data_IF_793208504745
#
_entry.id   IF_793208504745
#
_cell.length_a   1.000
_cell.length_b   1.000
_cell.length_c   1.000
_cell.angle_alpha   90.00
_cell.angle_beta   90.00
_cell.angle_gamma   90.00
#
_symmetry.space_group_name_H-M   'P 1'
#
loop_
_entity.id
_entity.type
_entity.pdbx_description
1 polymer ?
#
# COMPACT_ATOMS: atom_id res chain seq x y z
N UNK A 1 3.90 -8.39 -21.70
CA UNK A 1 3.17 -8.97 -21.61
C UNK A 1 2.63 -9.59 -21.47
N UNK A 2 2.15 -9.58 -20.98
CA UNK A 2 1.55 -10.26 -21.26
C UNK A 2 0.94 -10.84 -21.15
N UNK A 3 0.75 -10.25 -22.37
CA UNK A 3 -0.44 -11.52 -22.35
C UNK A 3 0.28 -12.26 -22.54
N UNK A 4 -0.96 -13.10 -21.81
CA UNK A 4 -0.44 -14.24 -21.73
C UNK A 4 -1.32 -15.22 -22.91
N UNK A 5 -0.42 -15.42 -23.58
CA UNK A 5 -1.45 -16.80 -24.27
C UNK A 5 -1.05 -17.95 -23.72
N UNK A 6 -2.38 -17.99 -23.35
CA UNK A 6 -2.09 -19.04 -23.00
C UNK A 6 -2.72 -20.35 -23.88
N UNK A 7 -2.17 -20.58 -24.61
CA UNK A 7 -3.29 -20.95 -25.28
C UNK A 7 -3.56 -21.73 -25.46
N UNK A 8 -4.13 -21.62 -25.28
CA UNK A 8 -4.73 -22.25 -25.14
C UNK A 8 -5.14 -22.22 -25.92
N UNK A 9 -4.98 -22.42 -26.70
CA UNK A 9 -5.58 -22.36 -26.41
C UNK A 9 -5.72 -22.77 -27.14
N UNK A 10 -6.47 -22.86 -27.29
CA UNK A 10 -6.43 -22.60 -27.72
C UNK A 10 -6.39 -21.24 -28.68
N UNK A 11 -5.47 -21.09 -28.20
CA UNK A 11 -4.80 -19.85 -28.44
C UNK A 11 -5.59 -18.76 -28.23
N UNK A 12 -6.16 -18.92 -26.95
CA UNK A 12 -6.67 -17.87 -26.86
C UNK A 12 -6.18 -17.24 -26.04
N UNK A 13 -6.47 -16.01 -26.16
CA UNK A 13 -5.47 -15.02 -25.24
C UNK A 13 -6.58 -14.15 -24.61
N UNK A 14 -6.26 -14.36 -23.25
CA UNK A 14 -6.64 -13.80 -22.10
C UNK A 14 -6.03 -12.31 -21.77
N UNK A 15 -6.88 -11.28 -21.87
CA UNK A 15 -6.15 -10.06 -20.94
C UNK A 15 -6.66 -9.69 -19.72
N UNK A 16 -6.51 -9.58 -18.51
CA UNK A 16 -6.50 -9.01 -17.80
C UNK A 16 -5.98 -7.92 -17.33
N UNK A 17 -6.51 -7.07 -16.82
CA UNK A 17 -6.04 -5.76 -16.47
C UNK A 17 -5.09 -6.33 -14.74
N UNK A 18 -4.38 -6.18 -14.82
CA UNK A 18 -3.82 -6.17 -13.42
C UNK A 18 -3.54 -5.02 -12.71
N UNK A 19 -3.12 -4.68 -11.60
CA UNK A 19 -2.44 -3.60 -11.26
C UNK A 19 -1.16 -4.37 -10.53
N UNK A 20 0.09 -4.06 -11.26
CA UNK A 20 1.34 -4.40 -10.68
C UNK A 20 2.06 -4.54 -9.18
N UNK A 21 1.38 -4.12 -8.20
CA UNK A 21 1.41 -4.59 -7.37
C UNK A 21 0.66 -5.86 -6.67
N UNK A 22 -0.93 -5.42 -7.55
CA UNK A 22 -1.60 -6.79 -7.23
C UNK A 22 -0.78 -8.22 -7.53
N UNK A 23 0.10 -8.50 -8.14
CA UNK A 23 1.20 -9.68 -8.84
C UNK A 23 1.45 -10.19 -7.31
N UNK A 24 2.27 -9.11 -6.51
CA UNK A 24 2.97 -9.96 -5.74
C UNK A 24 2.19 -9.66 -4.25
N UNK A 25 0.83 -9.72 -4.15
CA UNK A 25 -0.28 -10.20 -3.00
C UNK A 25 0.51 -10.70 -1.60
N UNK A 26 0.93 -11.43 -2.21
CA UNK A 26 1.56 -12.30 -0.93
C UNK A 26 2.98 -11.58 -0.44
N UNK A 27 3.30 -10.60 -1.54
CA UNK A 27 4.77 -10.32 -0.61
C UNK A 27 4.29 -8.88 0.08
N UNK A 28 3.71 -8.30 -0.55
CA UNK A 28 2.67 -7.44 0.32
C UNK A 28 2.44 -7.40 1.46
N UNK A 29 1.65 -9.09 1.77
CA UNK A 29 1.00 -9.28 2.64
C UNK A 29 2.20 -9.98 3.57
N UNK A 30 3.47 -10.09 3.01
CA UNK A 30 4.48 -10.37 3.97
C UNK A 30 4.60 -9.43 4.80
N UNK A 31 5.25 -8.00 3.88
CA UNK A 31 5.66 -6.87 4.36
C UNK A 31 4.64 -6.32 5.45
N UNK A 32 3.68 -5.99 5.00
CA UNK A 32 2.82 -5.94 6.02
C UNK A 32 2.29 -6.21 7.17
N UNK A 33 2.61 -7.81 7.65
CA UNK A 33 2.79 -8.20 8.56
C UNK A 33 4.54 -8.06 9.37
N UNK A 34 5.39 -8.02 8.49
CA UNK A 34 6.82 -7.68 9.14
C UNK A 34 6.24 -6.77 9.59
N UNK A 35 6.10 -5.07 8.94
CA UNK A 35 6.25 -3.64 9.18
C UNK A 35 5.53 -4.15 10.67
N UNK A 36 4.27 -4.47 10.82
CA UNK A 36 3.15 -4.36 11.61
C UNK A 36 3.98 -4.90 13.01
N UNK A 37 4.90 -5.97 13.18
CA UNK A 37 5.69 -6.32 14.19
C UNK A 37 6.63 -5.56 14.56
N UNK A 38 7.18 -4.89 13.72
CA UNK A 38 8.51 -3.88 13.68
C UNK A 38 7.98 -2.40 14.10
N UNK A 39 7.05 -1.85 13.87
CA UNK A 39 6.59 -0.76 14.24
C UNK A 39 5.67 -0.85 15.14
N UNK A 40 4.92 -1.84 15.22
CA UNK A 40 4.12 -1.87 16.59
C UNK A 40 2.45 -1.27 16.40
N UNK A 41 2.23 -0.69 15.01
CA UNK A 41 0.98 0.03 14.47
C UNK A 41 0.67 -0.61 13.13
N UNK A 42 -0.84 -0.86 12.82
CA UNK A 42 -1.18 -1.39 12.06
C UNK A 42 -0.45 -0.79 10.20
N UNK A 43 -0.83 -1.86 9.41
CA UNK A 43 0.19 -1.39 7.92
C UNK A 43 -0.97 -1.77 7.49
N UNK A 44 -1.17 -1.01 6.29
CA UNK A 44 -1.76 -1.25 4.86
C UNK A 44 -0.97 -1.11 3.71
N UNK A 45 -1.17 -2.40 2.60
CA UNK A 45 -0.71 -1.90 1.63
C UNK A 45 -1.83 -2.04 0.52
N UNK A 46 -1.91 -0.81 -0.53
CA UNK A 46 -2.73 -0.23 -1.48
C UNK A 46 -1.86 -0.20 -2.91
N UNK A 47 -2.76 -0.83 -3.79
CA UNK A 47 -2.33 -0.71 -5.25
C UNK A 47 -2.97 1.02 -5.30
N UNK A 48 -3.35 1.13 -6.63
CA UNK A 48 -3.67 2.66 -7.13
C UNK A 48 -5.29 2.88 -6.61
N UNK A 49 -6.00 1.75 -6.97
CA UNK A 49 -7.29 1.90 -6.57
C UNK A 49 -8.01 0.85 -5.51
N UNK A 50 -7.05 0.21 -4.27
CA UNK A 50 -7.70 -0.84 -3.63
C UNK A 50 -6.67 -0.93 -2.51
N UNK A 51 -7.37 -1.68 -1.16
CA UNK A 51 -6.66 -2.17 0.03
C UNK A 51 -6.12 -3.47 -0.99
N UNK A 52 -4.96 -3.73 -1.05
CA UNK A 52 -4.19 -5.37 -1.07
C UNK A 52 -3.89 -5.92 0.30
N UNK A 53 -3.74 -5.86 1.54
CA UNK A 53 -2.91 -6.24 2.38
C UNK A 53 -3.51 -4.99 3.50
N UNK A 54 -3.46 -5.84 4.49
CA UNK A 54 -3.35 -5.08 5.70
C UNK A 54 -3.24 -6.27 6.83
N UNK A 55 -2.13 -5.51 8.15
CA UNK A 55 -2.22 -6.52 9.04
C UNK A 55 -2.00 -5.43 10.43
N UNK A 56 -2.72 -6.31 11.37
CA UNK A 56 -3.04 -5.35 12.62
C UNK A 56 -4.63 -4.67 12.88
N UNK A 57 -5.07 -4.84 11.96
CA UNK A 57 -6.53 -4.11 11.63
C UNK A 57 -7.84 -5.32 11.39
N UNK A 58 -8.32 -5.33 11.62
CA UNK A 58 -9.54 -5.72 11.28
C UNK A 58 -9.60 -6.42 9.73
N UNK A 59 -9.59 -6.88 8.93
CA UNK A 59 -9.03 -7.45 7.70
C UNK A 59 -10.29 -7.09 7.00
N UNK A 60 -11.31 -7.34 7.61
CA UNK A 60 -12.82 -7.88 7.11
C UNK A 60 -13.31 -5.98 6.65
N UNK A 61 -12.85 -5.48 7.54
CA UNK A 61 -12.90 -3.75 7.24
C UNK A 61 -12.66 -3.21 6.23
N UNK A 62 -11.14 -3.88 5.82
CA UNK A 62 -10.61 -3.12 4.76
C UNK A 62 -10.67 -3.83 3.36
N UNK A 63 -10.78 -4.99 3.69
CA UNK A 63 -10.62 -5.83 2.46
C UNK A 63 -11.51 -5.28 0.98
N UNK A 64 -10.68 -5.09 0.03
CA UNK A 64 -11.03 -4.41 -1.00
C UNK A 64 -11.77 -3.41 -1.17
N UNK A 65 -11.79 -2.12 0.00
CA UNK A 65 -11.82 -0.69 0.13
C UNK A 65 -10.73 -0.24 -1.06
N UNK A 66 -11.59 0.81 -1.22
CA UNK A 66 -11.30 1.76 -2.25
C UNK A 66 -10.11 2.47 -1.79
N UNK A 67 -8.99 3.55 -2.43
CA UNK A 67 -8.39 4.57 -1.47
C UNK A 67 -9.54 5.89 -1.93
N UNK A 68 -8.90 6.30 -0.81
CA UNK A 68 -9.36 7.82 -0.61
C UNK A 68 -9.29 8.83 -1.66
N UNK A 69 -9.44 9.77 -2.38
CA UNK A 69 -9.18 10.94 -3.02
C UNK A 69 -7.85 11.56 -2.72
N UNK A 70 -8.21 11.29 -0.94
CA UNK A 70 -6.67 11.98 -0.63
C UNK A 70 -5.38 11.41 -0.32
N UNK A 71 -5.63 9.97 -0.46
CA UNK A 71 -4.77 9.11 -0.75
C UNK A 71 -4.49 8.84 -2.42
N UNK A 72 -5.42 9.17 -3.39
CA UNK A 72 -5.07 9.17 -4.33
C UNK A 72 -4.32 10.01 -5.15
N UNK A 73 -4.44 11.52 -4.48
CA UNK A 73 -3.80 12.76 -4.76
C UNK A 73 -2.09 12.63 -4.23
N UNK A 74 -2.19 11.89 -3.27
CA UNK A 74 -0.83 12.03 -2.69
C UNK A 74 0.02 10.84 -3.60
N UNK A 75 -0.65 9.66 -3.94
CA UNK A 75 0.14 8.72 -4.82
C UNK A 75 0.11 9.74 -6.32
N UNK A 76 -0.97 10.70 -7.20
CA UNK A 76 -0.11 11.08 -8.29
C UNK A 76 1.13 12.17 -7.76
N UNK A 77 0.90 12.70 -7.18
CA UNK A 77 1.79 13.53 -6.60
C UNK A 77 3.25 13.10 -5.99
N UNK A 78 3.39 11.65 -5.88
CA UNK A 78 4.60 10.87 -5.36
C UNK A 78 5.35 11.81 -4.14
N UNK A 79 4.00 11.56 -3.18
CA UNK A 79 4.69 12.54 -1.99
C UNK A 79 4.71 11.55 -1.24
N UNK A 80 5.10 11.77 0.25
CA UNK A 80 5.13 11.08 1.33
C UNK A 80 3.98 11.82 2.43
N UNK A 81 3.93 11.33 3.30
CA UNK A 81 3.02 11.74 4.59
C UNK A 81 3.11 11.12 5.79
N UNK A 82 3.87 12.05 6.39
CA UNK A 82 3.91 11.97 8.31
C UNK A 82 3.79 12.95 8.77
N UNK A 83 2.62 11.99 10.11
CA UNK A 83 2.10 12.81 10.95
C UNK A 83 2.23 13.79 11.42
N UNK A 84 3.65 13.71 12.09
CA UNK A 84 3.98 14.77 13.09
C UNK A 84 4.95 16.24 12.17
N UNK A 85 4.69 16.17 10.64
CA UNK A 85 5.00 17.38 9.99
C UNK A 85 3.78 18.60 10.15
N UNK A 86 3.03 18.11 10.79
CA UNK A 86 1.88 19.45 10.66
C UNK A 86 0.51 19.52 9.40
N UNK A 87 0.60 18.51 8.87
CA UNK A 87 -0.04 18.54 8.07
C UNK A 87 -1.63 17.63 8.58
N UNK A 88 -2.43 17.78 7.78
CA UNK A 88 -3.77 17.13 7.95
C UNK A 88 -3.79 15.44 7.81
N UNK A 89 -4.16 15.07 9.03
CA UNK A 89 -4.85 14.01 9.22
C UNK A 89 -5.80 13.66 7.67
N UNK A 90 -5.22 12.15 7.23
CA UNK A 90 -6.41 11.87 6.42
C UNK A 90 -7.01 10.39 6.48
N UNK A 91 -8.00 10.03 5.91
CA UNK A 91 -8.26 8.36 5.92
C UNK A 91 -7.75 7.57 4.53
N UNK A 92 -7.08 6.73 4.71
CA UNK A 92 -6.60 6.52 3.50
C UNK A 92 -7.45 5.84 2.51
N UNK A 93 -8.46 4.87 3.20
CA UNK A 93 -9.44 3.52 2.69
C UNK A 93 -11.02 4.49 2.62
N UNK A 94 -11.64 4.33 1.92
CA UNK A 94 -13.10 5.00 1.93
C UNK A 94 -13.61 3.95 2.44
N UNK A 95 -14.70 4.25 3.44
CA UNK A 95 -15.65 3.84 4.43
C UNK A 95 -14.80 3.09 5.56
N UNK A 96 -13.56 3.43 5.97
CA UNK A 96 -13.03 3.04 7.20
C UNK A 96 -12.45 4.15 7.76
N UNK A 97 -12.71 4.57 9.03
CA UNK A 97 -12.27 5.89 9.94
C UNK A 97 -10.95 5.00 10.60
N UNK A 98 -9.93 5.14 9.90
CA UNK A 98 -8.98 5.59 10.12
C UNK A 98 -7.51 5.85 10.18
N UNK A 99 -7.37 6.44 10.34
CA UNK A 99 -6.20 7.91 9.91
C UNK A 99 -5.26 7.23 9.29
N UNK A 100 -4.35 7.06 8.30
CA UNK A 100 -2.89 7.25 8.27
C UNK A 100 -1.97 8.29 9.47
N UNK A 101 -0.82 6.92 9.37
CA UNK A 101 0.11 8.32 10.47
C UNK A 101 1.15 8.82 10.01
N UNK A 102 1.63 7.33 8.63
CA UNK A 102 2.42 7.61 8.05
C UNK A 102 2.22 7.08 6.35
N UNK A 103 2.40 7.63 5.46
CA UNK A 103 2.26 6.80 4.20
C UNK A 103 3.07 7.33 3.07
N UNK A 104 3.54 6.24 2.55
CA UNK A 104 4.78 6.42 0.98
C UNK A 104 4.16 5.79 0.03
N UNK A 105 4.19 6.72 -1.25
CA UNK A 105 4.21 6.12 -2.57
C UNK A 105 5.00 4.56 -2.57
N UNK A 106 4.94 3.89 -3.85
CA UNK A 106 5.60 2.71 -3.94
C UNK A 106 6.08 2.90 -5.52
N UNK A 107 7.14 3.62 -5.44
CA UNK A 107 7.51 3.91 -6.62
C UNK A 107 8.19 2.26 -7.59
N UNK A 108 8.06 2.18 -8.64
CA UNK A 108 8.30 1.49 -9.85
C UNK A 108 9.24 1.81 -10.93
N UNK A 109 10.17 1.87 -11.27
CA UNK A 109 10.92 2.47 -12.69
C UNK A 109 10.18 4.35 -12.46
N UNK A 110 9.88 5.03 -11.52
CA UNK A 110 9.67 6.02 -10.89
C UNK A 110 8.15 6.03 -11.38
N UNK A 111 7.33 5.42 -11.73
CA UNK A 111 5.88 5.43 -11.45
C UNK A 111 5.63 4.72 -9.99
N UNK A 112 4.13 5.45 -10.17
CA UNK A 112 3.61 4.81 -8.83
C UNK A 112 2.81 3.95 -9.10
N UNK A 113 2.85 2.50 -8.21
CA UNK A 113 1.87 1.73 -8.32
C UNK A 113 1.26 1.31 -7.13
N UNK A 114 1.22 2.10 -6.11
CA UNK A 114 0.70 1.96 -4.93
C UNK A 114 1.18 2.89 -3.64
N UNK A 115 0.68 2.17 -2.43
CA UNK A 115 1.37 3.00 -1.73
C UNK A 115 1.27 1.88 -0.47
N UNK A 116 2.10 2.49 0.98
CA UNK A 116 2.21 1.81 1.63
C UNK A 116 1.96 2.85 2.96
N UNK A 117 0.79 2.58 4.17
CA UNK A 117 0.54 3.59 4.88
C UNK A 117 0.78 2.27 6.22
N UNK A 118 0.97 3.59 7.07
CA UNK A 118 1.14 2.82 8.87
C UNK A 118 -0.17 3.39 9.65
N UNK A 119 -1.22 2.69 10.27
CA UNK A 119 -2.27 3.63 10.74
C UNK A 119 -2.50 4.00 12.18
N UNK A 120 -3.33 4.71 12.77
CA UNK A 120 -3.76 4.72 13.79
C UNK A 120 -4.23 3.43 14.24
N UNK A 121 -3.56 3.48 15.84
CA UNK A 121 -4.15 2.26 16.37
C UNK A 121 -5.33 2.36 17.69
N UNK A 122 -5.28 3.95 17.72
CA UNK A 122 -6.49 4.82 18.82
C UNK A 122 -5.73 4.78 19.84
N UNK A 123 -4.45 4.36 20.58
CA UNK A 123 -3.83 4.57 21.44
C UNK A 123 -2.24 5.37 21.37
N UNK A 124 -1.67 4.93 19.85
CA UNK A 124 -0.90 5.47 19.79
C UNK A 124 -0.48 5.93 18.49
N UNK A 125 -0.58 7.63 18.56
CA UNK A 125 -0.43 8.03 17.22
C UNK A 125 0.38 8.82 16.69
N UNK A 126 1.69 8.39 17.86
CA UNK A 126 2.96 8.75 17.60
C UNK A 126 3.83 8.94 16.28
N UNK A 127 4.78 9.43 15.74
CA UNK A 127 5.69 8.36 14.69
C UNK A 127 6.92 9.13 15.66
N UNK A 128 7.52 7.63 15.41
CA UNK A 128 9.26 8.10 15.61
C UNK A 128 9.80 7.66 14.54
N UNK A 129 11.23 7.61 14.30
CA UNK A 129 12.40 7.74 13.11
C UNK A 129 12.40 6.39 12.89
N UNK A 130 12.27 5.40 14.29
CA UNK A 130 12.55 3.40 13.85
C UNK A 130 10.86 3.25 12.42
N UNK A 131 10.07 4.28 12.35
CA UNK A 131 9.00 3.93 11.68
C UNK A 131 8.86 4.86 10.54
N UNK A 132 9.44 5.94 10.64
CA UNK A 132 9.92 6.22 9.23
C UNK A 132 11.12 5.83 8.84
N UNK A 133 11.76 5.08 9.02
CA UNK A 133 12.73 4.16 8.29
C UNK A 133 11.94 2.75 7.78
N UNK A 134 11.06 2.20 8.49
CA UNK A 134 10.48 0.72 8.41
C UNK A 134 9.45 1.38 6.95
N UNK A 135 9.18 2.21 7.00
CA UNK A 135 7.78 2.80 6.45
C UNK A 135 8.88 3.12 4.81
N UNK A 136 9.80 3.86 4.70
CA UNK A 136 10.19 4.10 3.77
C UNK A 136 11.28 2.24 2.81
N UNK A 137 11.58 1.94 3.83
CA UNK A 137 12.09 0.19 3.09
C UNK A 137 11.35 -0.38 2.81
N UNK A 138 10.17 -0.27 3.70
CA UNK A 138 8.82 -1.30 2.98
C UNK A 138 8.46 -0.78 1.53
N UNK A 139 8.06 0.46 1.31
CA UNK A 139 8.06 1.14 0.14
C UNK A 139 8.98 0.90 -1.26
N UNK A 140 10.45 1.04 -0.90
CA UNK A 140 11.70 0.57 -1.32
C UNK A 140 11.61 -0.97 -2.18
N UNK A 141 11.08 -1.39 -0.70
CA UNK A 141 11.31 -3.29 -0.76
C UNK A 141 10.33 -3.41 -2.37
N UNK A 142 8.85 -3.04 -1.68
CA UNK A 142 7.50 -3.18 -2.97
C UNK A 142 8.02 -2.65 -4.67
N UNK A 143 8.37 -1.42 -4.35
CA UNK A 143 8.92 -1.24 -5.77
C UNK A 143 9.43 -2.00 -6.20
N UNK A 144 11.35 -2.46 -5.53
CA UNK A 144 12.15 -3.40 -6.11
C UNK A 144 11.70 -4.87 -6.71
N UNK A 145 10.78 -5.37 -5.71
CA UNK A 145 9.77 -6.23 -6.42
C UNK A 145 9.00 -6.39 -7.42
N UNK A 146 8.37 -4.88 -8.11
CA UNK A 146 8.00 -4.85 -9.10
C UNK A 146 8.91 -4.70 -10.12
N UNK A 147 10.31 -4.28 -10.28
CA UNK A 147 11.15 -3.96 -11.06
C UNK A 147 11.10 -5.10 -12.08
N UNK A 148 11.32 -6.16 -11.47
CA UNK A 148 11.68 -7.50 -12.02
C UNK A 148 10.87 -8.22 -12.79
#
# INVERSE_FOLDING_TARGET
>A
EMCIRDSNSDGEVIFKKYSPIGEIGESAAQVADIMHRLAGCPVAVFDRDHVISVSGAAKKEWNARRVSPELEDLMEQRRQYFSDTGEPDFLPAEGVEKAAVACMPILSAGDVTGAVAFLEDGEHTSLNETQKSLIQAASQFLGKQLED
#
